data_IF_020949871124
#
_entry.id   IF_020949871124
#
_cell.length_a   1.000
_cell.length_b   1.000
_cell.length_c   1.000
_cell.angle_alpha   90.00
_cell.angle_beta   90.00
_cell.angle_gamma   90.00
#
_symmetry.space_group_name_H-M   'P 1'
#
loop_
_entity.id
_entity.type
_entity.pdbx_description
1 polymer ?
#
# COMPACT_ATOMS: atom_id res chain seq x y z
N UNK A 1 -9.24 22.40 -3.53
CA UNK A 1 -8.41 21.49 -2.47
C UNK A 1 -7.74 20.48 -3.24
N UNK A 2 -6.85 20.33 -3.66
CA UNK A 2 -6.30 18.58 -4.95
C UNK A 2 -6.33 17.22 -3.56
N UNK A 3 -7.10 16.39 -4.47
CA UNK A 3 -7.70 15.49 -3.51
C UNK A 3 -7.59 14.52 -4.73
N UNK A 4 -7.34 13.01 -4.86
CA UNK A 4 -6.94 12.33 -5.65
C UNK A 4 -6.61 10.80 -5.14
N UNK A 5 -7.58 9.93 -5.07
CA UNK A 5 -7.19 8.38 -5.51
C UNK A 5 -6.58 7.77 -6.51
N UNK A 6 -5.46 7.42 -6.36
CA UNK A 6 -4.75 6.46 -7.32
C UNK A 6 -4.43 4.85 -6.87
N UNK A 7 -4.98 3.93 -7.73
CA UNK A 7 -4.91 2.49 -7.82
C UNK A 7 -3.78 2.06 -9.19
N UNK A 8 -3.02 1.32 -8.78
CA UNK A 8 -2.48 0.24 -9.41
C UNK A 8 -3.26 -0.60 -10.07
N UNK A 9 -3.45 -0.44 -11.45
CA UNK A 9 -3.83 -1.76 -12.12
C UNK A 9 -3.04 -2.26 -13.59
N UNK A 10 -3.14 -3.42 -13.93
CA UNK A 10 -2.32 -3.72 -14.53
C UNK A 10 -2.61 -3.04 -15.79
N UNK A 11 -1.58 -2.87 -17.03
CA UNK A 11 -1.58 -2.24 -17.99
C UNK A 11 -2.60 -3.22 -18.92
N UNK A 12 -3.48 -2.07 -19.58
CA UNK A 12 -4.14 -3.25 -20.89
C UNK A 12 -2.61 -3.87 -21.96
N UNK A 13 -3.14 -5.08 -22.39
CA UNK A 13 -2.42 -5.75 -23.18
C UNK A 13 -2.47 -5.20 -24.96
N UNK A 14 -3.40 -4.52 -25.12
CA UNK A 14 -3.80 -4.13 -26.11
C UNK A 14 -3.74 -2.50 -26.40
N UNK A 15 -3.61 -2.09 -27.43
CA UNK A 15 -3.62 -0.45 -27.47
C UNK A 15 -5.02 0.25 -27.98
N UNK A 16 -6.39 -0.70 -27.91
CA UNK A 16 -7.50 -0.51 -27.44
C UNK A 16 -7.86 0.96 -26.76
N UNK A 17 -8.60 2.48 -27.70
CA UNK A 17 -8.35 3.38 -26.91
C UNK A 17 -10.08 2.88 -25.85
N UNK A 18 -10.77 2.43 -26.18
CA UNK A 18 -11.45 2.02 -24.98
C UNK A 18 -10.94 1.21 -23.47
N UNK A 19 -10.02 0.40 -24.06
CA UNK A 19 -9.29 -0.11 -23.00
C UNK A 19 -9.03 0.68 -22.01
N UNK A 20 -7.43 1.97 -23.06
CA UNK A 20 -7.04 2.23 -22.55
C UNK A 20 -7.64 3.55 -21.53
N UNK A 21 -8.62 4.09 -22.08
CA UNK A 21 -9.70 4.78 -21.10
C UNK A 21 -10.60 4.22 -19.97
N UNK A 22 -10.63 3.00 -20.12
CA UNK A 22 -10.82 2.41 -18.86
C UNK A 22 -10.31 2.53 -17.77
N UNK A 23 -8.90 1.70 -18.50
CA UNK A 23 -7.67 1.92 -17.32
C UNK A 23 -7.30 2.99 -16.25
N UNK A 24 -7.42 4.20 -17.55
CA UNK A 24 -7.34 5.52 -17.06
C UNK A 24 -7.68 6.06 -15.51
N UNK A 25 -10.07 5.46 -15.96
CA UNK A 25 -10.72 5.71 -15.43
C UNK A 25 -10.75 4.62 -14.54
N UNK A 26 -10.05 3.66 -13.80
CA UNK A 26 -10.35 2.68 -12.66
C UNK A 26 -9.27 2.83 -12.03
N UNK A 27 -7.51 3.82 -12.63
CA UNK A 27 -6.39 3.89 -12.14
C UNK A 27 -6.51 5.26 -11.15
N UNK A 28 -7.38 6.33 -11.53
CA UNK A 28 -8.12 7.76 -10.85
C UNK A 28 -8.88 7.02 -9.58
N UNK A 29 -9.55 6.29 -9.83
CA UNK A 29 -10.64 5.39 -8.84
C UNK A 29 -12.21 5.82 -9.07
N UNK A 30 -12.32 6.49 -10.42
CA UNK A 30 -13.44 7.38 -10.89
C UNK A 30 -14.32 6.64 -10.84
N UNK A 31 -14.52 5.56 -11.15
CA UNK A 31 -15.72 4.12 -11.07
C UNK A 31 -15.78 3.63 -9.81
N UNK A 32 -16.71 3.78 -8.84
CA UNK A 32 -16.90 2.67 -7.73
C UNK A 32 -17.60 1.29 -8.66
N UNK A 33 -16.45 0.53 -8.43
CA UNK A 33 -16.63 -1.33 -8.73
C UNK A 33 -17.28 -1.97 -7.76
N UNK A 34 -19.15 -1.93 -7.92
CA UNK A 34 -19.77 -2.79 -6.93
C UNK A 34 -20.23 -3.56 -7.81
N UNK A 35 -19.69 -4.82 -7.45
CA UNK A 35 -20.10 -6.43 -7.94
C UNK A 35 -20.19 -6.10 -9.58
N UNK A 36 -20.72 -7.44 -10.15
CA UNK A 36 -20.53 -7.45 -11.31
C UNK A 36 -21.55 -7.26 -12.03
N UNK A 37 -22.17 -6.26 -11.63
CA UNK A 37 -23.62 -5.52 -12.29
C UNK A 37 -23.38 -4.32 -12.82
N UNK A 38 -22.64 -4.29 -14.33
CA UNK A 38 -22.70 -3.65 -15.09
C UNK A 38 -23.01 -4.37 -16.84
N UNK A 39 -24.32 -4.60 -16.70
CA UNK A 39 -24.95 -4.91 -17.61
C UNK A 39 -24.97 -4.09 -18.92
N UNK A 40 -24.13 -3.26 -18.90
CA UNK A 40 -23.85 -2.57 -20.47
C UNK A 40 -22.30 -2.36 -20.82
N UNK A 41 -21.42 -3.11 -19.61
CA UNK A 41 -20.16 -2.68 -20.08
C UNK A 41 -19.45 -1.43 -18.91
N UNK A 42 -18.33 -1.51 -18.91
CA UNK A 42 -17.14 -0.27 -18.20
C UNK A 42 -17.62 0.96 -19.30
N UNK A 43 -17.80 0.77 -20.68
CA UNK A 43 -17.40 1.58 -21.85
C UNK A 43 -18.70 2.42 -21.88
N UNK A 44 -19.59 1.78 -21.70
CA UNK A 44 -21.25 3.04 -21.30
C UNK A 44 -21.07 4.12 -20.35
N UNK A 45 -20.45 3.67 -19.03
CA UNK A 45 -20.50 4.65 -17.83
C UNK A 45 -20.19 6.37 -18.26
N UNK A 46 -20.87 6.95 -17.34
CA UNK A 46 -20.98 8.44 -18.09
C UNK A 46 -19.44 9.33 -17.95
N UNK A 47 -18.71 8.86 -17.22
CA UNK A 47 -16.82 9.55 -16.73
C UNK A 47 -16.18 8.80 -18.12
N UNK A 48 -16.72 7.07 -19.04
CA UNK A 48 -15.86 7.01 -19.94
C UNK A 48 -16.38 7.40 -21.24
N UNK A 49 -17.49 7.68 -21.35
CA UNK A 49 -18.22 8.68 -22.79
C UNK A 49 -17.80 9.95 -22.36
N UNK A 50 -17.90 11.00 -21.20
CA UNK A 50 -17.02 12.44 -20.81
C UNK A 50 -15.93 12.50 -21.54
N UNK A 51 -15.22 11.50 -21.05
CA UNK A 51 -13.46 11.47 -21.57
C UNK A 51 -13.34 11.11 -23.08
N UNK A 52 -14.06 9.80 -23.40
CA UNK A 52 -13.91 9.40 -24.96
C UNK A 52 -14.60 10.71 -25.71
N UNK A 53 -15.81 10.92 -25.60
CA UNK A 53 -16.68 11.49 -26.55
C UNK A 53 -16.52 13.17 -26.60
N UNK A 54 -16.36 13.83 -25.67
CA UNK A 54 -15.96 15.68 -25.08
C UNK A 54 -14.43 15.47 -24.58
N UNK A 55 -13.89 15.22 -23.80
CA UNK A 55 -12.83 15.78 -23.51
C UNK A 55 -11.71 15.51 -24.34
N UNK A 56 -11.54 14.15 -24.50
CA UNK A 56 -10.20 13.81 -25.32
C UNK A 56 -10.55 13.70 -27.20
N UNK A 57 -11.77 13.77 -27.55
CA UNK A 57 -11.86 13.73 -28.50
C UNK A 57 -11.76 15.53 -29.20
N UNK A 58 -12.02 16.28 -28.30
CA UNK A 58 -12.05 18.20 -28.55
C UNK A 58 -11.27 18.54 -27.36
N UNK A 59 -9.86 18.37 -26.88
CA UNK A 59 -9.56 18.37 -26.20
C UNK A 59 -8.69 20.35 -26.08
N UNK A 60 -8.84 21.12 -27.22
CA UNK A 60 -8.74 22.17 -27.23
C UNK A 60 -10.31 23.22 -27.54
N UNK A 61 -11.31 22.04 -27.09
CA UNK A 61 -12.61 22.97 -26.81
C UNK A 61 -13.20 22.75 -25.63
N UNK A 62 -13.16 23.62 -25.31
CA UNK A 62 -14.81 23.07 -23.62
C UNK A 62 -15.65 23.13 -24.04
N UNK A 63 -16.78 22.15 -23.15
CA UNK A 63 -17.99 22.37 -23.07
C UNK A 63 -18.61 22.80 -22.18
N UNK A 64 -19.79 22.94 -22.70
CA UNK A 64 -21.02 23.64 -21.83
C UNK A 64 -22.00 22.58 -20.95
N UNK A 65 -21.84 22.13 -19.47
CA UNK A 65 -22.36 21.38 -18.52
C UNK A 65 -23.68 21.36 -19.42
N UNK A 66 -24.64 22.24 -19.66
CA UNK A 66 -25.75 21.82 -19.89
C UNK A 66 -25.84 20.79 -21.41
N UNK A 67 -25.25 21.86 -22.05
CA UNK A 67 -25.03 20.81 -23.48
C UNK A 67 -24.61 18.90 -22.71
N UNK A 68 -23.24 19.04 -22.14
CA UNK A 68 -23.17 17.55 -21.66
C UNK A 68 -24.22 16.71 -21.02
N UNK A 69 -25.16 17.41 -20.27
CA UNK A 69 -26.52 16.90 -19.50
C UNK A 69 -27.38 16.27 -20.35
N UNK A 70 -27.35 17.42 -21.62
CA UNK A 70 -28.32 16.85 -22.72
C UNK A 70 -27.95 15.36 -23.11
N UNK A 71 -26.77 15.26 -23.72
CA UNK A 71 -26.49 14.57 -24.56
C UNK A 71 -26.29 13.26 -24.01
N UNK A 72 -25.82 13.39 -22.72
CA UNK A 72 -25.58 12.44 -21.45
C UNK A 72 -27.06 11.12 -21.20
N UNK A 73 -27.70 12.20 -21.00
CA UNK A 73 -29.08 12.29 -20.60
C UNK A 73 -28.67 12.09 -19.24
N UNK A 74 -28.15 12.89 -18.53
CA UNK A 74 -28.30 12.86 -17.46
C UNK A 74 -28.82 14.17 -16.69
N UNK A 75 -29.64 14.04 -15.66
CA UNK A 75 -30.02 15.15 -14.32
C UNK A 75 -28.52 16.29 -14.22
N UNK A 76 -28.39 17.23 -13.82
CA UNK A 76 -27.62 18.23 -13.76
C UNK A 76 -26.65 18.16 -12.19
N UNK A 77 -27.12 17.33 -11.19
CA UNK A 77 -26.45 17.43 -10.09
C UNK A 77 -25.22 15.89 -9.99
N UNK A 78 -26.33 14.96 -11.25
CA UNK A 78 -25.14 13.58 -11.45
C UNK A 78 -23.71 13.65 -12.66
N UNK A 79 -24.15 15.01 -13.69
CA UNK A 79 -23.17 15.11 -14.27
C UNK A 79 -22.43 15.84 -13.27
N UNK A 80 -22.52 17.24 -12.67
CA UNK A 80 -21.93 17.95 -11.04
C UNK A 80 -20.82 17.03 -10.51
N UNK A 81 -21.20 15.73 -10.07
CA UNK A 81 -20.59 15.32 -9.64
C UNK A 81 -19.23 14.14 -10.25
N UNK A 82 -19.91 13.84 -11.46
CA UNK A 82 -19.00 13.44 -12.36
C UNK A 82 -17.69 14.58 -13.31
N UNK A 83 -18.09 15.74 -13.17
CA UNK A 83 -17.36 16.87 -13.50
C UNK A 83 -16.17 17.33 -12.16
N UNK A 84 -16.81 17.47 -10.66
CA UNK A 84 -16.09 17.62 -10.20
C UNK A 84 -14.99 16.52 -9.59
N UNK A 85 -15.20 15.30 -10.18
CA UNK A 85 -13.70 14.06 -9.80
C UNK A 85 -12.82 13.84 -10.66
N UNK A 86 -13.55 14.68 -11.75
CA UNK A 86 -12.36 14.82 -13.52
C UNK A 86 -11.35 16.03 -12.79
N UNK A 87 -11.88 17.47 -12.27
CA UNK A 87 -11.41 18.67 -11.93
C UNK A 87 -10.82 18.11 -10.59
N UNK A 88 -11.06 17.23 -9.53
CA UNK A 88 -10.11 17.04 -8.08
C UNK A 88 -9.03 16.23 -8.78
N UNK A 89 -9.35 15.52 -9.69
CA UNK A 89 -7.94 14.45 -10.12
C UNK A 89 -7.41 15.61 -11.36
N UNK A 90 -7.75 16.73 -11.74
CA UNK A 90 -6.68 17.77 -12.28
C UNK A 90 -6.68 17.05 -13.96
N UNK A 91 -7.60 16.66 -14.81
CA UNK A 91 -7.51 16.07 -15.76
C UNK A 91 -8.34 17.38 -16.63
N UNK A 92 -9.36 17.63 -16.00
CA UNK A 92 -9.93 18.60 -16.53
C UNK A 92 -10.16 20.10 -15.52
N UNK A 93 -10.25 21.39 -16.40
CA UNK A 93 -10.01 22.01 -16.17
C UNK A 93 -11.60 22.77 -16.13
N UNK A 94 -12.23 24.49 -15.44
CA UNK A 94 -13.26 25.12 -15.43
C UNK A 94 -13.33 26.06 -15.50
N UNK A 95 -13.85 27.22 -16.51
CA UNK A 95 -13.61 28.03 -16.38
C UNK A 95 -15.31 28.66 -16.31
N UNK A 96 -15.25 29.97 -15.63
CA UNK A 96 -16.95 30.49 -15.66
C UNK A 96 -16.72 31.69 -16.60
N UNK A 97 -18.32 31.36 -17.36
CA UNK A 97 -18.27 32.87 -18.61
C UNK A 97 -18.94 33.89 -18.18
N UNK A 98 -19.83 33.89 -17.03
CA UNK A 98 -20.71 34.81 -16.70
C UNK A 98 -22.23 34.09 -16.12
N UNK A 99 -23.01 34.83 -15.59
CA UNK A 99 -24.29 34.13 -15.12
C UNK A 99 -24.84 32.82 -15.02
N UNK A 100 -23.22 32.27 -14.33
CA UNK A 100 -23.29 31.40 -13.23
C UNK A 100 -23.06 29.92 -14.56
N UNK A 101 -22.90 30.19 -15.78
CA UNK A 101 -22.60 29.46 -16.46
C UNK A 101 -20.43 28.92 -16.13
N UNK A 102 -20.37 27.73 -16.78
CA UNK A 102 -19.19 27.28 -16.54
C UNK A 102 -18.76 25.81 -17.55
N UNK A 103 -17.59 26.30 -18.63
CA UNK A 103 -17.16 25.28 -19.23
C UNK A 103 -15.99 24.59 -19.10
N UNK A 104 -15.96 23.64 -19.58
CA UNK A 104 -15.34 22.75 -18.78
C UNK A 104 -13.93 21.93 -20.28
N UNK A 105 -13.34 21.85 -19.72
CA UNK A 105 -12.29 21.85 -20.68
C UNK A 105 -11.15 20.75 -20.51
N UNK A 106 -9.88 20.17 -21.30
CA UNK A 106 -8.97 18.92 -21.21
C UNK A 106 -7.65 19.96 -20.28
N UNK A 107 -7.26 20.05 -19.06
CA UNK A 107 -6.34 20.97 -18.25
C UNK A 107 -5.34 20.63 -19.55
N UNK A 108 -4.46 21.49 -19.69
CA UNK A 108 -3.42 21.90 -20.10
C UNK A 108 -3.55 21.84 -21.94
N UNK A 109 -4.81 21.74 -22.67
CA UNK A 109 -5.12 20.82 -23.53
C UNK A 109 -4.66 19.81 -24.38
N UNK A 110 -3.90 19.18 -23.71
CA UNK A 110 -3.88 17.25 -23.69
C UNK A 110 -3.96 16.71 -22.80
N UNK A 111 -3.84 15.32 -22.65
CA UNK A 111 -4.27 14.36 -21.51
C UNK A 111 -2.67 14.33 -21.01
N UNK A 112 -1.99 14.41 -22.12
CA UNK A 112 -0.60 14.12 -21.71
C UNK A 112 -0.02 15.14 -20.99
N UNK A 113 -0.34 16.74 -21.31
CA UNK A 113 -0.07 17.90 -20.30
C UNK A 113 -1.00 17.90 -19.27
N UNK A 114 -2.06 17.67 -19.13
CA UNK A 114 -3.01 17.35 -17.59
C UNK A 114 -2.33 16.23 -16.51
N UNK A 115 -1.68 15.13 -17.32
CA UNK A 115 -0.95 13.86 -16.34
C UNK A 115 0.43 14.53 -16.00
N UNK A 116 1.16 15.34 -17.16
CA UNK A 116 2.28 16.47 -16.42
C UNK A 116 2.06 16.66 -15.41
N UNK A 117 0.89 17.56 -15.02
CA UNK A 117 1.10 18.75 -14.53
C UNK A 117 0.25 18.26 -12.87
N UNK A 118 -0.34 17.12 -13.38
CA UNK A 118 -1.41 16.29 -11.84
C UNK A 118 -0.42 15.57 -11.36
N UNK A 119 0.94 14.54 -12.25
CA UNK A 119 2.16 14.35 -11.30
C UNK A 119 2.77 15.25 -10.74
N UNK A 120 3.09 16.43 -11.18
CA UNK A 120 3.68 17.31 -10.57
C UNK A 120 3.39 17.46 -9.12
N UNK A 121 2.14 17.89 -9.04
CA UNK A 121 1.36 18.58 -8.21
C UNK A 121 1.23 17.04 -6.83
N UNK A 122 1.02 16.37 -7.71
CA UNK A 122 0.85 14.80 -6.65
C UNK A 122 2.30 14.66 -6.28
N UNK A 123 3.13 14.69 -6.72
CA UNK A 123 4.74 14.41 -5.71
C UNK A 123 4.49 15.68 -4.71
N UNK A 124 4.34 16.86 -4.80
CA UNK A 124 4.67 18.11 -3.95
C UNK A 124 3.14 17.57 -2.72
N UNK A 125 2.40 17.38 -2.93
CA UNK A 125 1.10 16.82 -1.98
C UNK A 125 1.32 15.58 -1.12
N UNK A 126 2.27 14.56 -1.73
CA UNK A 126 2.74 13.93 -0.90
C UNK A 126 3.84 13.66 -0.41
N UNK A 127 4.77 14.89 -0.51
CA UNK A 127 5.79 15.04 -0.17
C UNK A 127 5.56 15.96 1.29
N UNK A 128 4.53 16.53 0.93
CA UNK A 128 3.96 17.71 2.39
C UNK A 128 3.38 16.33 3.44
N UNK A 129 2.54 15.70 2.94
CA UNK A 129 1.64 14.10 3.65
C UNK A 129 3.01 13.25 4.60
N UNK A 130 4.01 13.03 3.51
CA UNK A 130 4.94 12.19 4.41
C UNK A 130 5.77 12.86 5.10
N UNK A 131 6.36 14.07 5.47
CA UNK A 131 6.71 15.07 5.74
C UNK A 131 6.31 15.02 7.31
N UNK A 132 4.98 14.80 7.44
CA UNK A 132 3.92 14.73 8.88
C UNK A 132 4.50 13.77 9.60
N UNK A 133 4.76 12.73 8.93
CA UNK A 133 4.75 11.42 9.23
C UNK A 133 5.92 11.37 10.79
N UNK A 134 6.82 12.39 10.72
CA UNK A 134 8.33 12.40 11.34
C UNK A 134 7.57 12.47 12.93
N UNK A 135 6.69 13.31 12.99
CA UNK A 135 5.92 13.77 14.31
C UNK A 135 5.68 12.57 14.89
N UNK A 136 5.47 11.33 14.74
CA UNK A 136 4.47 10.21 15.17
C UNK A 136 5.92 9.30 15.82
N UNK A 137 6.73 9.51 14.71
CA UNK A 137 7.78 8.12 14.69
C UNK A 137 8.70 8.05 15.78
N UNK A 138 8.04 7.32 16.46
CA UNK A 138 8.63 6.99 17.96
C UNK A 138 9.71 5.40 18.26
N UNK A 139 10.07 5.24 17.12
CA UNK A 139 11.01 3.91 17.05
C UNK A 139 12.46 4.40 16.77
N UNK A 140 12.89 3.38 17.71
CA UNK A 140 14.18 3.29 17.49
C UNK A 140 15.24 2.54 17.09
N UNK A 141 16.27 3.22 15.97
CA UNK A 141 16.85 2.35 14.80
C UNK A 141 17.57 1.10 15.37
N UNK A 142 17.99 1.24 16.67
CA UNK A 142 18.97 -0.42 17.44
C UNK A 142 17.66 -1.62 17.01
N UNK A 143 16.83 -1.04 17.67
CA UNK A 143 15.42 -2.11 17.40
C UNK A 143 15.36 -2.84 15.45
N UNK A 144 15.48 -2.44 14.60
CA UNK A 144 15.65 -2.88 13.55
C UNK A 144 17.25 -3.62 13.45
N UNK A 145 17.19 -5.10 13.44
CA UNK A 145 18.46 -5.72 13.03
C UNK A 145 17.64 -5.85 11.37
N UNK A 146 18.05 -5.69 9.98
CA UNK A 146 17.90 -5.89 8.64
C UNK A 146 17.49 -7.00 8.15
N UNK A 147 15.85 -6.63 8.70
CA UNK A 147 15.46 -8.05 7.89
C UNK A 147 15.89 -8.16 7.31
N UNK A 148 16.42 -9.37 6.33
CA UNK A 148 16.50 -10.03 5.00
C UNK A 148 15.37 -9.35 4.25
N UNK A 149 15.48 -8.55 2.98
CA UNK A 149 14.27 -8.63 2.34
C UNK A 149 13.59 -9.74 2.12
N UNK A 150 12.26 -9.67 2.20
CA UNK A 150 11.25 -10.49 2.10
C UNK A 150 11.39 -11.37 1.11
N UNK A 151 11.62 -12.75 0.71
CA UNK A 151 12.10 -13.92 0.34
C UNK A 151 11.12 -13.31 -1.37
N UNK A 152 11.30 -13.49 -2.22
CA UNK A 152 10.97 -13.28 -3.39
C UNK A 152 9.39 -13.69 -4.16
N UNK A 153 9.38 -14.61 -2.94
CA UNK A 153 7.44 -15.08 -2.90
C UNK A 153 6.35 -13.94 -2.23
N UNK A 154 7.20 -12.98 -2.04
CA UNK A 154 5.31 -11.56 -1.34
C UNK A 154 5.33 -10.56 -2.60
N UNK A 155 5.19 -10.51 -3.50
CA UNK A 155 4.34 -9.80 -4.30
C UNK A 155 4.14 -9.01 -3.60
N UNK A 156 4.19 -7.39 -4.17
CA UNK A 156 3.48 -5.86 -3.19
C UNK A 156 2.37 -5.85 -3.65
N UNK A 157 1.24 -5.56 -3.03
CA UNK A 157 -0.10 -5.57 -3.34
C UNK A 157 -0.24 -4.45 -4.54
N UNK A 158 -1.03 -4.08 -5.15
CA UNK A 158 -0.88 -3.08 -6.13
C UNK A 158 -0.93 -1.89 -5.25
N UNK A 159 -0.25 -0.33 -5.85
CA UNK A 159 -0.61 0.66 -4.79
C UNK A 159 -1.88 1.22 -4.89
N UNK A 160 -2.74 1.42 -3.52
CA UNK A 160 -3.73 2.09 -3.68
C UNK A 160 -3.13 3.43 -2.52
N UNK A 161 -3.59 4.49 -2.75
CA UNK A 161 -2.86 5.81 -2.26
C UNK A 161 -4.16 6.71 -2.61
N UNK A 162 -4.16 7.85 -1.48
CA UNK A 162 -5.09 8.90 -1.36
C UNK A 162 -4.01 9.60 -1.31
N UNK A 163 -3.75 11.05 -2.05
CA UNK A 163 -2.80 12.25 -2.02
C UNK A 163 -3.88 13.30 -1.81
N UNK A 164 -4.16 14.24 -0.68
CA UNK A 164 -4.88 14.53 -0.28
C UNK A 164 -4.11 15.94 0.74
N UNK A 165 -4.10 17.15 -0.21
CA UNK A 165 -3.45 18.47 0.43
C UNK A 165 -4.21 18.37 1.97
N UNK A 166 -2.99 18.74 2.95
CA UNK A 166 -2.80 18.76 4.60
C UNK A 166 -4.52 19.95 4.91
N UNK A 167 -5.22 19.13 5.35
CA UNK A 167 -6.43 19.68 6.07
C UNK A 167 -6.90 20.06 6.99
N UNK A 168 -7.48 21.02 7.87
CA UNK A 168 -7.67 21.41 9.20
C UNK A 168 -8.25 20.05 9.69
N UNK A 169 -8.27 20.02 11.12
CA UNK A 169 -9.15 18.97 11.82
C UNK A 169 -10.30 18.96 11.36
N UNK A 170 -11.24 18.14 11.11
CA UNK A 170 -12.77 18.01 10.81
C UNK A 170 -13.34 18.47 12.42
N UNK A 171 -14.29 19.36 12.60
CA UNK A 171 -15.26 19.62 13.85
C UNK A 171 -16.13 18.47 14.59
N UNK A 172 -15.18 17.28 14.55
CA UNK A 172 -15.53 15.99 14.93
C UNK A 172 -14.92 15.22 16.31
N UNK A 173 -15.86 15.21 17.55
CA UNK A 173 -15.00 14.65 18.71
C UNK A 173 -14.23 13.22 18.31
N UNK A 174 -12.68 13.26 19.01
CA UNK A 174 -12.26 12.06 18.83
C UNK A 174 -11.53 12.42 17.96
N UNK A 175 -11.75 13.07 16.80
CA UNK A 175 -10.50 12.86 15.65
C UNK A 175 -9.16 13.64 15.94
N UNK A 176 -8.12 12.75 15.62
CA UNK A 176 -6.75 13.73 15.92
C UNK A 176 -6.04 13.54 14.85
N UNK A 177 -4.57 14.43 14.67
CA UNK A 177 -4.18 14.41 13.63
C UNK A 177 -3.75 13.56 13.07
N UNK A 178 -2.74 12.37 13.74
CA UNK A 178 -3.19 11.10 13.15
C UNK A 178 -3.96 10.74 12.00
N UNK A 179 -4.83 10.21 12.54
CA UNK A 179 -6.13 9.84 12.10
C UNK A 179 -7.02 10.42 11.07
N UNK A 180 -6.20 11.86 10.47
CA UNK A 180 -7.02 13.01 9.82
C UNK A 180 -6.03 12.49 8.84
N UNK A 181 -4.59 12.58 8.62
CA UNK A 181 -3.12 12.02 8.08
C UNK A 181 -3.48 10.94 7.61
N UNK A 182 -3.68 10.18 8.20
CA UNK A 182 -4.53 8.27 7.96
C UNK A 182 -5.63 8.33 6.74
N UNK A 183 -6.74 9.46 6.81
CA UNK A 183 -7.87 9.66 6.27
C UNK A 183 -7.15 9.74 4.89
N UNK A 184 -6.04 11.63 4.71
CA UNK A 184 -5.72 12.01 3.83
C UNK A 184 -4.90 10.65 2.83
N UNK A 185 -4.19 9.65 3.28
CA UNK A 185 -3.33 8.71 2.55
C UNK A 185 -4.49 7.54 2.33
N UNK A 186 -5.52 7.30 2.67
CA UNK A 186 -6.31 6.47 2.53
C UNK A 186 -6.58 5.20 3.06
N UNK A 187 -5.67 5.18 4.39
CA UNK A 187 -5.43 4.05 5.21
C UNK A 187 -6.76 3.81 5.99
N UNK A 188 -7.57 4.32 6.21
CA UNK A 188 -8.90 4.09 6.84
C UNK A 188 -9.97 3.75 6.05
N UNK A 189 -9.62 3.89 4.37
CA UNK A 189 -10.30 2.80 3.17
C UNK A 189 -11.58 4.13 3.09
N UNK A 190 -12.62 3.65 2.41
CA UNK A 190 -13.22 4.54 1.52
C UNK A 190 -14.23 5.12 2.49
N UNK A 191 -14.13 4.87 3.52
CA UNK A 191 -15.65 5.70 4.12
C UNK A 191 -14.76 6.09 5.58
N UNK A 192 -13.67 6.97 5.41
CA UNK A 192 -13.05 7.32 6.49
C UNK A 192 -13.44 7.78 7.80
N UNK A 193 -14.32 8.32 7.09
CA UNK A 193 -15.26 9.40 9.00
C UNK A 193 -15.94 8.32 9.85
N UNK A 194 -16.14 7.00 10.05
CA UNK A 194 -16.60 5.68 10.43
C UNK A 194 -15.28 4.94 11.31
N UNK A 195 -14.22 5.79 10.88
CA UNK A 195 -12.82 5.01 11.45
C UNK A 195 -11.73 6.13 11.64
N UNK A 196 -12.06 7.24 11.79
CA UNK A 196 -11.07 8.66 12.11
C UNK A 196 -11.06 8.64 13.86
N UNK A 197 -11.89 8.31 14.45
CA UNK A 197 -11.64 8.03 16.07
C UNK A 197 -10.50 7.38 16.22
N UNK A 198 -9.79 8.40 17.46
CA UNK A 198 -8.85 8.11 17.44
C UNK A 198 -8.30 6.63 18.48
N UNK A 199 -9.45 6.41 18.74
CA UNK A 199 -9.31 5.12 19.76
C UNK A 199 -9.81 3.70 18.62
N UNK A 200 -10.30 4.38 17.52
CA UNK A 200 -10.48 3.06 16.28
C UNK A 200 -9.14 2.27 15.90
N UNK A 201 -9.84 1.09 15.80
CA UNK A 201 -8.32 -0.52 15.61
C UNK A 201 -7.77 0.42 14.27
N UNK A 202 -8.14 0.72 13.08
CA UNK A 202 -6.80 1.12 12.16
C UNK A 202 -5.73 2.37 12.82
N UNK A 203 -6.33 3.19 13.64
CA UNK A 203 -5.50 4.15 13.90
C UNK A 203 -4.74 3.94 15.08
N UNK A 204 -5.18 2.77 16.41
CA UNK A 204 -4.66 2.17 17.25
C UNK A 204 -3.33 1.05 16.64
N UNK A 205 -4.20 0.23 15.62
CA UNK A 205 -3.10 -0.29 15.04
C UNK A 205 -1.25 0.11 14.47
N UNK A 206 -2.12 1.71 13.93
CA UNK A 206 -1.30 2.50 13.24
C UNK A 206 -0.22 2.98 13.98
N UNK A 207 -0.88 3.59 15.60
CA UNK A 207 0.18 4.48 16.56
C UNK A 207 0.98 3.06 16.47
N UNK A 208 0.88 1.58 17.18
CA UNK A 208 1.27 0.52 17.64
C UNK A 208 2.31 0.20 16.72
N UNK A 209 2.55 0.54 15.54
CA UNK A 209 3.57 0.55 14.45
C UNK A 209 4.58 1.58 14.31
N UNK A 210 3.70 2.68 14.72
CA UNK A 210 5.12 3.91 14.84
C UNK A 210 6.17 3.75 16.20
N UNK A 211 5.08 3.12 16.99
CA UNK A 211 6.15 2.79 18.41
C UNK A 211 7.09 1.60 18.32
N UNK A 212 6.45 0.85 18.09
CA UNK A 212 7.50 -0.50 17.83
C UNK A 212 8.77 -0.83 16.73
N UNK A 213 9.53 -1.24 16.91
CA UNK A 213 10.71 -1.63 16.51
C UNK A 213 10.75 -2.67 15.54
N UNK A 214 10.75 -4.23 16.56
CA UNK A 214 9.74 -5.15 15.96
C UNK A 214 8.39 -5.25 14.94
N UNK A 215 8.06 -6.43 14.54
CA UNK A 215 7.04 -6.98 13.57
C UNK A 215 5.84 -7.12 14.48
N UNK A 216 4.71 -6.66 14.39
CA UNK A 216 3.50 -7.09 14.82
C UNK A 216 2.70 -8.09 13.96
N UNK A 217 2.55 -9.10 14.94
CA UNK A 217 1.80 -10.66 14.00
C UNK A 217 0.32 -9.96 14.38
N UNK A 218 -0.42 -11.16 13.23
CA UNK A 218 -2.12 -10.78 13.67
C UNK A 218 -2.32 -11.38 15.05
N UNK A 219 -1.73 -12.41 15.41
CA UNK A 219 -2.33 -12.72 17.10
C UNK A 219 -1.57 -11.76 18.05
N UNK A 220 -1.07 -10.87 18.35
CA UNK A 220 -1.03 -9.98 19.02
C UNK A 220 -1.58 -8.89 18.84
N UNK A 221 -2.04 -8.66 17.44
CA UNK A 221 -3.12 -7.43 17.10
C UNK A 221 -4.98 -7.76 17.71
N UNK A 222 -5.05 -8.96 17.47
CA UNK A 222 -6.10 -9.56 17.82
C UNK A 222 -5.92 -9.46 19.64
N UNK A 223 -5.43 -9.55 20.21
CA UNK A 223 -4.88 -9.63 21.62
C UNK A 223 -5.06 -7.98 22.11
N UNK A 224 -4.48 -7.66 21.49
CA UNK A 224 -4.47 -5.34 21.89
C UNK A 224 -5.75 -4.95 21.15
N UNK A 225 -6.16 -5.47 19.98
CA UNK A 225 -7.54 -4.40 19.29
C UNK A 225 -8.66 -4.99 19.96
N UNK A 226 -8.68 -6.63 20.05
CA UNK A 226 -10.33 -7.37 20.03
C UNK A 226 -10.93 -8.08 18.57
N UNK A 227 -10.16 -7.00 17.61
CA UNK A 227 -11.05 -7.43 16.52
C UNK A 227 -10.48 -8.71 15.39
N UNK A 228 -11.56 -9.44 14.87
CA UNK A 228 -11.01 -10.65 14.36
C UNK A 228 -10.08 -10.45 12.93
N UNK A 229 -9.12 -11.85 13.03
CA UNK A 229 -8.19 -11.91 12.23
C UNK A 229 -8.55 -11.42 10.89
N UNK A 230 -9.78 -12.12 9.94
CA UNK A 230 -9.77 -11.13 8.83
C UNK A 230 -10.02 -9.97 8.74
N UNK A 231 -10.23 -9.43 9.93
CA UNK A 231 -10.86 -7.53 9.94
C UNK A 231 -9.25 -7.06 9.90
N UNK A 232 -8.34 -7.34 10.68
CA UNK A 232 -6.76 -7.41 10.83
C UNK A 232 -6.25 -7.52 9.52
N UNK A 233 -6.13 -8.49 9.15
CA UNK A 233 -5.55 -8.75 7.41
C UNK A 233 -5.99 -7.33 6.74
N UNK A 234 -7.55 -7.45 6.50
CA UNK A 234 -7.78 -6.31 5.61
C UNK A 234 -7.29 -4.93 5.76
N UNK A 235 -7.14 -4.59 6.99
CA UNK A 235 -6.47 -3.26 7.80
C UNK A 235 -4.61 -2.99 7.44
N UNK A 236 -4.31 -4.51 7.68
CA UNK A 236 -2.99 -4.41 7.30
C UNK A 236 -2.51 -4.56 5.93
N UNK A 237 -3.39 -5.08 5.04
CA UNK A 237 -3.56 -5.44 3.38
C UNK A 237 -3.14 -3.87 2.94
N UNK A 238 -4.22 -2.65 3.60
CA UNK A 238 -4.55 -1.63 3.13
C UNK A 238 -3.70 -0.74 3.12
N UNK A 239 -3.09 -0.86 4.41
CA UNK A 239 -1.33 -0.09 4.94
C UNK A 239 -0.24 -0.80 3.98
N UNK A 240 -0.48 -1.62 3.61
CA UNK A 240 0.50 -2.50 2.66
C UNK A 240 0.50 -1.83 1.12
N UNK A 241 -0.82 -1.85 0.87
CA UNK A 241 -0.78 -1.11 -0.78
C UNK A 241 -0.77 0.24 -0.60
N UNK A 242 -0.80 1.13 0.49
CA UNK A 242 -0.15 2.47 0.45
C UNK A 242 1.07 2.18 0.32
N UNK A 243 1.81 0.99 0.34
CA UNK A 243 3.48 1.50 0.18
C UNK A 243 4.00 1.93 1.53
N UNK A 244 3.72 1.80 2.57
CA UNK A 244 4.29 2.84 4.03
C UNK A 244 4.72 1.47 4.71
N UNK A 245 3.81 0.29 5.04
CA UNK A 245 3.57 -0.82 5.61
C UNK A 245 4.21 -2.04 4.94
N UNK A 246 4.91 -2.96 5.90
CA UNK A 246 5.47 -4.26 4.95
C UNK A 246 5.10 -5.35 5.95
N UNK A 247 5.40 -6.20 5.07
CA UNK A 247 5.27 -7.57 5.83
C UNK A 247 6.51 -8.74 5.61
N UNK A 248 6.87 -8.66 6.93
CA UNK A 248 8.07 -9.37 6.90
C UNK A 248 8.25 -10.19 8.10
N UNK A 249 9.21 -11.35 7.94
CA UNK A 249 10.00 -12.32 8.44
C UNK A 249 9.91 -11.44 10.29
N UNK A 250 9.35 -12.49 11.34
CA UNK A 250 9.87 -11.87 12.89
C UNK A 250 11.00 -12.65 13.07
N UNK A 251 12.26 -12.15 12.53
CA UNK A 251 13.57 -12.49 13.12
C UNK A 251 13.71 -12.23 14.36
N UNK A 252 12.96 -11.22 15.39
CA UNK A 252 13.38 -11.15 16.87
C UNK A 252 12.35 -12.67 17.27
N UNK A 253 11.50 -13.44 16.38
CA UNK A 253 11.46 -14.74 17.03
C UNK A 253 11.68 -15.89 16.69
N UNK A 254 13.42 -15.19 15.64
CA UNK A 254 14.27 -16.68 15.00
C UNK A 254 14.49 -17.24 16.48
N UNK A 255 15.50 -16.94 17.47
CA UNK A 255 16.18 -18.20 18.51
C UNK A 255 15.32 -18.89 19.15
N UNK A 256 13.28 -18.37 19.25
CA UNK A 256 12.89 -18.91 19.86
C UNK A 256 12.24 -20.26 18.69
N UNK A 257 12.01 -20.11 17.43
CA UNK A 257 11.71 -21.11 16.56
C UNK A 257 12.36 -21.64 16.40
N UNK A 258 13.57 -21.36 16.32
CA UNK A 258 14.81 -22.83 16.52
C UNK A 258 14.58 -23.81 17.27
N UNK A 259 14.74 -22.49 18.72
CA UNK A 259 14.82 -23.64 19.77
C UNK A 259 13.55 -24.98 19.82
N UNK A 260 12.50 -24.28 19.65
CA UNK A 260 11.32 -25.06 19.36
C UNK A 260 11.52 -26.26 18.15
N UNK A 261 11.87 -25.63 16.87
CA UNK A 261 12.20 -27.20 16.36
C UNK A 261 13.20 -28.10 16.61
N UNK A 262 14.20 -27.64 17.44
CA UNK A 262 15.48 -28.10 17.69
C UNK A 262 14.44 -29.28 18.80
N UNK A 263 14.17 -29.01 19.74
CA UNK A 263 13.65 -29.80 20.61
C UNK A 263 12.71 -30.65 19.96
N UNK A 264 11.73 -30.25 19.12
CA UNK A 264 10.71 -31.50 18.53
C UNK A 264 11.45 -32.55 17.60
N UNK A 265 12.76 -32.02 16.84
CA UNK A 265 13.27 -32.89 16.05
C UNK A 265 14.12 -33.71 16.79
N UNK A 266 14.65 -33.11 17.97
CA UNK A 266 15.54 -34.24 18.78
C UNK A 266 14.79 -35.12 19.19
N UNK A 267 13.31 -34.69 19.91
CA UNK A 267 12.88 -35.91 20.42
C UNK A 267 12.14 -36.99 18.80
N UNK A 268 11.91 -36.61 17.98
CA UNK A 268 11.31 -37.20 16.84
C UNK A 268 12.53 -37.94 16.11
N UNK A 269 13.44 -37.53 16.61
CA UNK A 269 15.19 -38.42 15.37
C UNK A 269 15.99 -38.58 16.02
N UNK A 270 16.50 -38.08 16.97
CA UNK A 270 17.58 -37.85 17.59
C UNK A 270 18.32 -37.24 17.61
N UNK A 271 19.43 -37.61 17.89
CA UNK A 271 21.00 -36.83 18.16
C UNK A 271 21.44 -36.77 16.31
N UNK A 272 21.97 -37.84 15.80
CA UNK A 272 21.95 -37.89 14.83
C UNK A 272 21.60 -37.52 13.23
N UNK A 273 20.36 -37.36 13.39
CA UNK A 273 19.48 -36.82 12.51
C UNK A 273 19.85 -35.34 12.43
N UNK A 274 19.61 -34.66 13.86
CA UNK A 274 20.27 -33.49 13.78
C UNK A 274 21.61 -32.94 13.46
N UNK A 275 22.39 -33.80 13.63
CA UNK A 275 23.62 -33.29 13.82
C UNK A 275 23.94 -33.33 11.64
N UNK A 276 23.36 -34.20 11.19
CA UNK A 276 23.52 -34.77 9.92
C UNK A 276 22.69 -34.23 9.13
N UNK A 277 21.22 -34.61 8.62
CA UNK A 277 19.75 -34.07 7.91
C UNK A 277 19.22 -32.57 8.50
N UNK A 278 19.27 -32.23 9.85
CA UNK A 278 19.13 -31.06 10.76
C UNK A 278 20.28 -30.05 10.37
N UNK A 279 21.17 -30.62 9.93
CA UNK A 279 21.89 -28.89 9.40
C UNK A 279 22.80 -28.67 10.73
N UNK A 280 23.21 -29.17 11.53
CA UNK A 280 24.52 -28.49 12.79
C UNK A 280 25.52 -28.65 12.45
N UNK A 281 25.96 -29.81 11.79
CA UNK A 281 27.14 -29.89 11.62
C UNK A 281 27.49 -29.41 10.08
N UNK A 282 26.46 -28.23 9.62
CA UNK A 282 26.90 -27.36 8.00
C UNK A 282 26.71 -26.22 8.39
N UNK A 283 26.29 -25.44 9.46
CA UNK A 283 25.63 -23.89 9.88
C UNK A 283 26.38 -23.28 11.05
N UNK A 284 26.33 -24.60 11.93
CA UNK A 284 26.51 -24.00 13.39
C UNK A 284 28.34 -24.87 13.69
N UNK A 285 29.31 -24.32 14.09
CA UNK A 285 30.49 -24.35 15.06
C UNK A 285 30.46 -25.24 16.11
N UNK A 286 31.35 -26.61 15.64
CA UNK A 286 31.56 -27.97 15.96
C UNK A 286 31.39 -27.31 17.83
N UNK A 287 31.86 -26.32 18.67
CA UNK A 287 31.56 -25.87 19.85
C UNK A 287 30.25 -25.22 20.30
N UNK A 288 29.81 -24.90 19.32
CA UNK A 288 28.09 -24.17 19.55
C UNK A 288 27.45 -25.84 19.60
N UNK A 289 27.41 -26.33 18.55
CA UNK A 289 26.98 -28.18 18.10
C UNK A 289 27.12 -28.52 19.98
N UNK A 290 28.05 -28.76 20.46
CA UNK A 290 28.36 -29.30 21.48
C UNK A 290 27.90 -29.06 23.00
N UNK A 291 27.71 -27.51 22.73
CA UNK A 291 26.68 -26.86 23.69
C UNK A 291 25.32 -26.77 23.56
N UNK A 292 25.08 -27.19 22.41
CA UNK A 292 23.36 -27.54 22.24
C UNK A 292 22.88 -28.70 22.26
N UNK A 293 23.91 -29.75 22.29
CA UNK A 293 23.48 -31.54 22.05
C UNK A 293 23.82 -31.60 23.36
N UNK A 294 24.79 -31.41 24.46
CA UNK A 294 24.50 -31.29 25.86
C UNK A 294 23.65 -30.86 26.34
N UNK A 295 22.63 -29.37 26.27
CA UNK A 295 21.89 -28.92 26.65
C UNK A 295 20.19 -29.96 26.30
N UNK A 296 20.03 -30.10 25.22
CA UNK A 296 18.98 -31.17 24.64
C UNK A 296 19.08 -32.41 25.44
N UNK A 297 20.54 -33.22 25.95
CA UNK A 297 20.38 -34.14 26.34
C UNK A 297 19.72 -34.01 27.73
N UNK A 298 20.15 -33.46 28.26
CA UNK A 298 19.39 -32.88 29.61
C UNK A 298 18.52 -32.31 29.94
N UNK A 299 17.65 -31.81 28.52
CA UNK A 299 16.60 -31.49 28.55
C UNK A 299 16.03 -29.91 29.24
N UNK A 300 17.86 -29.07 29.46
CA UNK A 300 18.04 -27.41 29.39
C UNK A 300 18.41 -26.64 28.23
N UNK A 301 17.75 -27.13 27.09
CA UNK A 301 18.41 -26.30 26.62
C UNK A 301 16.68 -24.85 26.30
N UNK A 302 17.66 -23.88 26.44
CA UNK A 302 16.40 -22.72 26.50
C UNK A 302 17.04 -21.49 24.98
N UNK A 303 15.90 -20.93 24.73
CA UNK A 303 15.86 -19.97 23.84
C UNK A 303 16.75 -19.26 24.12
N UNK A 304 17.43 -18.40 24.93
CA UNK A 304 18.45 -17.74 25.28
C UNK A 304 19.65 -18.36 24.79
N UNK A 305 19.96 -19.70 25.42
CA UNK A 305 20.88 -20.17 25.14
C UNK A 305 21.00 -20.53 23.85
N UNK A 306 20.32 -20.55 22.62
CA UNK A 306 20.08 -20.98 21.52
C UNK A 306 20.18 -19.63 20.75
N UNK A 307 20.12 -18.26 21.20
CA UNK A 307 20.55 -16.86 20.66
C UNK A 307 21.68 -16.94 21.25
N UNK A 308 22.39 -17.07 22.35
CA UNK A 308 23.90 -16.87 22.47
C UNK A 308 24.90 -17.95 21.24
N UNK A 309 24.74 -19.14 21.64
CA UNK A 309 24.76 -20.35 20.74
C UNK A 309 25.30 -19.89 19.19
N UNK A 310 24.10 -19.26 18.51
CA UNK A 310 23.85 -18.49 16.91
C UNK A 310 24.28 -17.43 16.89
N UNK A 311 24.67 -16.64 17.91
CA UNK A 311 25.04 -15.07 17.98
C UNK A 311 26.09 -14.50 16.90
N UNK A 312 26.96 -15.52 16.77
CA UNK A 312 28.11 -15.53 15.48
C UNK A 312 27.47 -16.07 14.01
N UNK A 313 26.53 -16.30 13.85
CA UNK A 313 26.07 -16.57 12.79
C UNK A 313 24.83 -15.76 11.70
N UNK A 314 25.44 -15.68 10.85
CA UNK A 314 24.85 -14.45 9.78
C UNK A 314 23.00 -15.16 9.62
N UNK A 315 22.39 -13.85 10.11
CA UNK A 315 20.66 -14.34 9.96
C UNK A 315 20.33 -15.25 8.97
N UNK A 316 21.48 -15.12 7.74
CA UNK A 316 20.80 -15.91 6.10
C UNK A 316 21.27 -17.66 6.60
N UNK A 317 21.83 -17.57 7.74
CA UNK A 317 22.42 -19.18 8.09
C UNK A 317 21.54 -19.98 9.09
N UNK A 318 21.10 -19.22 10.08
CA UNK A 318 20.00 -19.33 10.98
C UNK A 318 19.14 -19.47 10.47
N UNK A 319 18.39 -18.67 9.65
CA UNK A 319 17.20 -18.86 8.69
C UNK A 319 17.73 -19.94 7.95
N UNK A 320 18.44 -20.48 7.29
CA UNK A 320 18.76 -21.85 6.78
C UNK A 320 18.27 -22.93 7.35
N UNK A 321 19.33 -22.68 8.79
CA UNK A 321 19.21 -23.81 9.88
C UNK A 321 17.87 -24.30 10.12
N UNK A 322 16.86 -22.81 10.62
CA UNK A 322 15.55 -23.28 10.46
C UNK A 322 14.72 -23.95 9.44
N UNK A 323 15.11 -23.67 8.26
CA UNK A 323 14.35 -24.67 7.51
C UNK A 323 14.85 -25.75 7.10
N UNK A 324 16.18 -26.37 7.64
CA UNK A 324 16.43 -27.87 7.57
C UNK A 324 15.94 -28.26 8.71
N UNK A 325 15.96 -27.86 9.88
CA UNK A 325 15.41 -28.43 11.11
C UNK A 325 13.37 -28.41 10.82
N UNK A 326 13.10 -28.13 9.70
CA UNK A 326 11.58 -28.21 9.30
C UNK A 326 10.56 -26.82 9.83
N UNK A 327 10.86 -26.03 10.07
CA UNK A 327 10.64 -24.68 10.97
C UNK A 327 10.26 -23.88 9.76
N UNK A 328 9.09 -22.57 10.29
CA UNK A 328 8.87 -21.64 9.53
C UNK A 328 9.15 -20.43 10.06
N UNK A 329 9.43 -19.18 9.87
CA UNK A 329 9.14 -17.95 10.69
C UNK A 329 7.59 -17.46 10.37
N UNK A 330 7.41 -17.34 11.82
CA UNK A 330 5.80 -16.28 11.33
C UNK A 330 6.17 -15.03 11.23
N UNK A 331 5.09 -14.02 10.09
CA UNK A 331 5.04 -13.09 9.87
C UNK A 331 4.33 -11.53 10.33
N UNK A 332 5.04 -10.93 10.07
CA UNK A 332 4.00 -9.58 11.17
C UNK A 332 4.62 -8.49 9.93
N UNK A 333 3.70 -7.47 10.38
CA UNK A 333 3.48 -5.90 10.17
C UNK A 333 4.37 -5.08 10.46
N UNK A 334 5.31 -4.59 9.86
CA UNK A 334 6.04 -3.24 10.28
C UNK A 334 5.91 -1.74 9.28
N UNK A 335 6.00 -0.46 9.99
CA UNK A 335 6.76 0.65 8.59
C UNK A 335 7.77 -0.01 7.93
N UNK A 336 7.94 0.40 6.73
CA UNK A 336 9.18 0.25 5.68
C UNK A 336 9.86 1.10 6.06
N UNK A 337 11.48 0.27 6.24
CA UNK A 337 12.47 1.29 6.72
C UNK A 337 12.79 1.26 7.99
N UNK A 338 14.13 2.06 8.38
CA UNK A 338 14.68 2.08 9.51
C UNK A 338 13.79 4.02 10.51
N UNK A 339 13.61 4.64 9.17
CA UNK A 339 13.52 6.48 8.97
C UNK A 339 11.92 6.60 8.93
N UNK A 340 11.52 7.58 8.83
CA UNK A 340 10.58 8.17 8.76
C UNK A 340 10.64 8.48 6.59
N UNK A 341 12.34 9.01 6.64
CA UNK A 341 12.66 9.53 5.18
C UNK A 341 12.33 8.10 4.36
N UNK A 342 13.21 6.88 4.86
CA UNK A 342 12.94 5.74 3.76
C UNK A 342 11.73 4.87 3.52
N UNK A 343 10.77 5.36 4.68
CA UNK A 343 9.35 5.18 4.65
C UNK A 343 8.38 5.93 3.53
N UNK A 344 8.94 7.19 3.53
CA UNK A 344 8.48 8.38 2.58
C UNK A 344 9.05 7.64 1.14
N UNK A 345 10.07 7.31 1.25
CA UNK A 345 10.86 7.18 -0.32
C UNK A 345 10.24 5.99 -0.94
N UNK A 346 9.65 4.65 -0.36
CA UNK A 346 9.02 3.49 -0.25
C UNK A 346 7.88 4.14 -1.16
N UNK A 347 7.18 4.52 -0.71
CA UNK A 347 5.45 5.47 -1.19
C UNK A 347 5.96 6.32 -2.33
N UNK A 348 6.84 7.22 -2.20
CA UNK A 348 7.30 7.91 -3.22
C UNK A 348 6.98 7.32 -4.69
N UNK A 349 8.53 6.20 -4.49
CA UNK A 349 8.56 5.06 -5.35
C UNK A 349 7.74 4.44 -5.97
N UNK A 350 6.73 4.09 -5.37
CA UNK A 350 5.83 3.58 -5.88
C UNK A 350 4.82 4.29 -6.63
N UNK A 351 4.38 5.34 -6.05
CA UNK A 351 3.80 5.90 -6.79
C UNK A 351 4.36 6.85 -8.12
N UNK A 352 5.44 7.14 -8.34
CA UNK A 352 6.63 7.14 -9.31
C UNK A 352 6.20 5.96 -10.72
N UNK A 353 6.39 5.07 -10.13
CA UNK A 353 5.87 3.65 -10.67
C UNK A 353 4.24 3.89 -11.63
N UNK A 354 3.35 4.35 -10.85
CA UNK A 354 1.62 4.51 -11.69
C UNK A 354 2.00 5.99 -12.64
N UNK A 355 2.43 6.80 -11.84
CA UNK A 355 2.51 8.14 -12.82
C UNK A 355 3.31 8.09 -13.92
N UNK A 356 4.45 7.39 -14.40
CA UNK A 356 4.99 6.88 -15.19
C UNK A 356 4.09 5.82 -16.21
N UNK A 357 3.33 5.23 -15.86
CA UNK A 357 2.20 4.28 -16.62
C UNK A 357 1.57 5.28 -17.29
N UNK A 358 1.03 6.29 -16.10
CA UNK A 358 -0.33 7.32 -16.49
C UNK A 358 0.41 8.34 -17.64
N UNK A 359 1.23 8.58 -17.78
CA UNK A 359 1.83 8.88 -18.62
C UNK A 359 2.34 8.57 -20.24
N UNK A 360 2.51 7.32 -20.12
CA UNK A 360 2.60 6.44 -21.07
C UNK A 360 1.22 5.96 -21.49
N UNK A 361 0.36 5.67 -20.59
CA UNK A 361 -1.27 5.74 -21.78
C UNK A 361 -1.66 7.13 -21.75
N UNK A 362 -1.49 8.43 -21.72
CA UNK A 362 -1.74 9.30 -21.88
C UNK A 362 -1.08 9.47 -23.43
N UNK A 363 -0.08 9.47 -23.79
CA UNK A 363 0.64 9.77 -24.70
C UNK A 363 0.09 8.68 -25.99
N UNK A 364 0.15 6.98 -25.74
CA UNK A 364 -0.51 6.23 -26.53
C UNK A 364 -1.77 6.55 -26.57
N UNK A 365 -3.07 7.06 -25.94
CA UNK A 365 -4.63 7.70 -26.36
C UNK A 365 -4.20 8.43 -27.13
N UNK A 366 -3.16 9.56 -27.30
CA UNK A 366 -3.23 10.71 -28.09
C UNK A 366 -3.15 10.38 -29.39
N UNK A 367 -1.88 9.19 -29.48
CA UNK A 367 -1.33 8.58 -30.42
C UNK A 367 -2.19 8.36 -31.25
N UNK A 368 -3.25 7.54 -30.54
CA UNK A 368 -4.62 6.22 -31.59
C UNK A 368 -5.36 7.43 -31.81
N UNK A 369 -5.73 8.60 -31.45
CA UNK A 369 -6.79 9.71 -32.04
C UNK A 369 -6.29 10.43 -32.82
N UNK A 370 -4.54 10.84 -32.92
CA UNK A 370 -4.24 11.25 -34.14
C UNK A 370 -4.29 10.50 -35.69
N UNK A 371 -4.74 8.97 -35.51
CA UNK A 371 -4.68 8.69 -36.63
C UNK A 371 -6.10 7.73 -37.19
N UNK A 372 -7.29 9.23 -36.56
CA UNK A 372 -8.20 8.95 -37.35
C UNK A 372 -8.67 9.71 -37.87
#
# INVERSE_FOLDING_TARGET
MFRVRIEEHPLPTGRDRDQLINWLVATFGLIRRRGEEHSFGDSQQPVVVLLRDHFLANPNSGVDASILAKELGLAAPSLHHHIVRLNECRLIASKSEGDGWRRHFLRGASLSAAIKIFSAEARIVLDLQMSLLEKWWQRNESSIQLNMPTSANQTPLPLRLWIAEPSPLPPVAGVCDLSAWMADLGLLGDRPTKSMNSTSVPVELFKTLLQRGPPLSIDEAVEMTGATKPRLTRIFDRFRASGIVERVPRTDRLSITIWAALESQYRKRGEDWLMLKGGLNRQVPEREINVIIKALNKGKLTPELVEKSLSELELKQQMLLLNLLGGRLPLGYRLVGTSPLICAESCKSRLDRVLRRLRRVAEQLEESMEKV
#
